data_IF_219885027139
#
_entry.id   IF_219885027139
#
_cell.length_a   1.000
_cell.length_b   1.000
_cell.length_c   1.000
_cell.angle_alpha   90.00
_cell.angle_beta   90.00
_cell.angle_gamma   90.00
#
_symmetry.space_group_name_H-M   'P 1'
#
loop_
_entity.id
_entity.type
_entity.pdbx_description
1 polymer ?
#
# COMPACT_ATOMS: atom_id res chain seq x y z
N UNK A 1 -12.29 7.91 -21.82
CA UNK A 1 -11.98 6.07 -21.67
C UNK A 1 -12.73 5.66 -20.34
N UNK A 2 -14.49 5.48 -20.28
CA UNK A 2 -15.03 5.01 -18.51
C UNK A 2 -13.96 3.85 -18.36
N UNK A 3 -13.74 3.66 -17.37
CA UNK A 3 -12.95 2.24 -16.89
C UNK A 3 -15.05 1.39 -16.39
N UNK A 4 -14.81 0.26 -16.58
CA UNK A 4 -16.07 -0.56 -16.50
C UNK A 4 -16.15 -0.84 -14.76
N UNK A 5 -17.46 -0.95 -13.88
CA UNK A 5 -17.43 -0.82 -12.67
C UNK A 5 -16.02 -2.30 -12.04
N UNK A 6 -16.50 -3.44 -13.12
CA UNK A 6 -15.29 -4.36 -12.90
C UNK A 6 -13.62 -4.09 -12.85
N UNK A 7 -13.40 -3.13 -14.08
CA UNK A 7 -12.24 -2.59 -14.19
C UNK A 7 -11.93 -1.93 -12.42
N UNK A 8 -12.61 -1.09 -12.29
CA UNK A 8 -12.53 -0.13 -10.74
C UNK A 8 -11.94 -1.64 -9.67
N UNK A 9 -12.89 -2.04 -9.73
CA UNK A 9 -12.81 -3.06 -8.67
C UNK A 9 -11.39 -3.87 -8.70
N UNK A 10 -10.94 -3.94 -9.39
CA UNK A 10 -10.18 -4.83 -9.76
C UNK A 10 -8.79 -4.02 -9.24
N UNK A 11 -8.46 -2.79 -10.05
CA UNK A 11 -7.61 -1.68 -9.30
C UNK A 11 -8.05 -1.30 -8.16
N UNK A 12 -8.84 -1.53 -7.28
CA UNK A 12 -9.04 -0.91 -6.05
C UNK A 12 -8.31 -2.39 -5.34
N UNK A 13 -8.53 -3.51 -5.71
CA UNK A 13 -8.00 -5.11 -5.18
C UNK A 13 -6.26 -4.60 -5.07
N UNK A 14 -5.66 -4.38 -6.51
CA UNK A 14 -4.29 -4.34 -7.24
C UNK A 14 -3.63 -3.39 -6.06
N UNK A 15 -4.28 -2.07 -5.32
CA UNK A 15 -3.69 -1.19 -4.69
C UNK A 15 -4.00 -1.54 -3.22
N UNK A 16 -5.04 -2.34 -2.76
CA UNK A 16 -5.12 -3.17 -1.54
C UNK A 16 -3.73 -4.32 -1.80
N UNK A 17 -3.32 -5.05 -2.47
CA UNK A 17 -2.39 -5.78 -2.66
C UNK A 17 -1.00 -5.38 -2.43
N UNK A 18 -0.66 -4.28 -3.36
CA UNK A 18 -0.09 -3.35 -3.21
C UNK A 18 0.58 -2.63 -1.92
N UNK A 19 -0.86 -2.60 -0.96
CA UNK A 19 -0.38 -1.89 0.35
C UNK A 19 0.12 -2.94 1.08
N UNK A 20 -0.55 -4.39 1.32
CA UNK A 20 -0.10 -5.14 1.91
C UNK A 20 1.49 -5.41 1.61
N UNK A 21 1.87 -5.65 0.50
CA UNK A 21 3.57 -6.17 0.01
C UNK A 21 4.15 -4.49 0.66
N UNK A 22 4.07 -3.24 0.17
CA UNK A 22 4.51 -2.94 1.25
C UNK A 22 4.41 -2.26 2.46
N UNK A 23 3.73 -2.90 3.26
CA UNK A 23 3.75 -3.37 4.71
C UNK A 23 5.00 -4.31 4.75
N UNK A 24 4.22 -5.48 4.43
CA UNK A 24 5.74 -6.60 4.79
C UNK A 24 6.45 -6.25 4.44
N UNK A 25 7.00 -5.49 3.31
CA UNK A 25 8.53 -5.22 2.88
C UNK A 25 8.91 -4.36 3.57
N UNK A 26 8.41 -2.88 4.53
CA UNK A 26 8.59 -2.32 5.32
C UNK A 26 9.04 -3.10 6.62
N UNK A 27 8.21 -3.72 7.30
CA UNK A 27 8.31 -4.68 8.42
C UNK A 27 9.45 -5.56 8.30
N UNK A 28 9.88 -5.78 7.01
CA UNK A 28 11.28 -7.21 6.98
C UNK A 28 12.40 -6.63 6.65
N UNK A 29 12.34 -5.09 5.96
CA UNK A 29 13.36 -3.72 6.22
C UNK A 29 13.85 -3.38 7.51
N UNK A 30 13.20 -3.35 8.06
CA UNK A 30 13.21 -3.10 9.54
C UNK A 30 13.59 -3.72 10.34
N UNK A 31 13.93 -4.92 10.52
CA UNK A 31 14.10 -6.38 10.99
C UNK A 31 15.92 -6.41 10.39
N UNK A 32 15.74 -6.02 8.76
CA UNK A 32 16.89 -6.62 8.26
C UNK A 32 17.79 -5.61 8.75
N UNK A 33 17.53 -4.08 8.97
CA UNK A 33 18.39 -3.04 8.64
C UNK A 33 19.23 -2.91 9.67
N UNK A 34 20.64 -2.77 9.98
CA UNK A 34 21.64 -2.78 11.07
C UNK A 34 22.41 -1.07 11.06
N UNK A 35 21.45 -0.23 10.56
CA UNK A 35 21.65 0.71 11.15
C UNK A 35 20.26 1.68 11.31
N UNK A 36 20.33 2.12 13.35
CA UNK A 36 18.93 2.49 13.47
C UNK A 36 18.05 4.04 12.35
N UNK A 37 18.98 4.15 12.15
CA UNK A 37 18.64 5.73 11.12
C UNK A 37 17.78 5.26 9.86
N UNK A 38 18.17 4.12 9.34
CA UNK A 38 18.32 3.53 8.19
C UNK A 38 16.54 2.74 8.50
N UNK A 39 16.42 2.25 9.48
CA UNK A 39 15.21 0.78 10.23
C UNK A 39 14.39 1.97 10.71
N UNK A 40 13.96 3.51 11.01
CA UNK A 40 13.27 4.33 10.97
C UNK A 40 12.42 5.04 10.13
N UNK A 41 13.58 5.44 9.38
CA UNK A 41 13.15 5.44 7.64
C UNK A 41 12.57 4.24 6.97
N UNK A 42 12.85 3.04 7.20
CA UNK A 42 12.11 2.10 6.23
C UNK A 42 10.73 1.97 6.78
N UNK A 43 10.86 1.59 8.35
CA UNK A 43 9.48 1.61 8.69
C UNK A 43 8.46 2.93 8.76
N UNK A 44 8.89 3.88 8.43
CA UNK A 44 8.19 5.01 8.14
C UNK A 44 7.60 5.55 7.03
N UNK A 45 8.49 4.97 5.92
CA UNK A 45 8.32 5.02 4.77
C UNK A 45 7.56 3.84 4.31
N UNK A 46 8.07 2.95 4.76
CA UNK A 46 6.75 1.53 4.71
C UNK A 46 5.30 1.96 5.18
N UNK A 47 4.92 2.36 5.86
CA UNK A 47 4.02 2.87 6.89
C UNK A 47 3.12 3.86 5.78
N UNK A 48 4.08 5.07 5.74
CA UNK A 48 3.14 6.02 4.75
C UNK A 48 2.49 5.03 3.43
N UNK A 49 3.68 5.14 2.70
CA UNK A 49 3.02 3.67 1.47
C UNK A 49 2.39 3.47 1.43
N UNK A 50 2.23 2.21 2.15
CA UNK A 50 1.07 1.40 2.73
C UNK A 50 0.04 2.04 3.06
N UNK A 51 -0.27 2.81 3.81
CA UNK A 51 -1.17 3.44 3.82
C UNK A 51 -1.99 4.63 3.11
N UNK A 52 -1.29 4.91 2.18
CA UNK A 52 -1.74 5.61 0.99
C UNK A 52 -2.17 4.77 -0.03
N UNK A 53 -1.51 3.24 -0.06
CA UNK A 53 -1.97 2.74 -1.43
C UNK A 53 -3.59 2.03 -0.72
N UNK A 54 -3.37 1.69 0.80
CA UNK A 54 -4.91 1.41 1.36
C UNK A 54 -5.95 1.95 1.00
N UNK A 55 -5.63 3.76 1.49
CA UNK A 55 -6.96 4.52 1.70
C UNK A 55 -7.30 4.52 -0.38
N UNK A 56 -6.03 4.68 -1.36
CA UNK A 56 -6.72 5.00 -2.71
C UNK A 56 -7.29 3.90 -3.32
N UNK A 57 -6.96 2.29 -2.57
CA UNK A 57 -7.93 1.12 -2.94
C UNK A 57 -9.18 1.22 -2.44
N UNK A 58 -9.63 1.53 -1.39
CA UNK A 58 -11.08 2.33 -0.18
C UNK A 58 -11.63 3.04 -0.97
N UNK A 59 -10.89 3.63 -1.26
CA UNK A 59 -11.82 5.04 -1.78
C UNK A 59 -12.27 5.07 -3.10
N UNK A 60 -10.67 3.95 -4.14
CA UNK A 60 -11.85 3.62 -5.08
C UNK A 60 -13.07 2.12 -5.21
N UNK A 61 -12.91 1.41 -4.26
CA UNK A 61 -13.78 0.64 -4.13
C UNK A 61 -14.87 1.58 -3.77
N UNK A 62 -14.91 2.30 -2.52
CA UNK A 62 -16.08 3.13 -2.43
C UNK A 62 -17.03 3.78 -3.72
N UNK A 63 -15.88 4.35 -4.67
CA UNK A 63 -16.76 4.85 -5.90
C UNK A 63 -17.05 3.62 -6.33
N UNK A 64 -16.81 2.54 -6.44
CA UNK A 64 -17.67 1.76 -7.17
C UNK A 64 -18.82 0.63 -6.82
N UNK A 65 -19.17 1.07 -5.64
CA UNK A 65 -20.90 0.47 -5.11
C UNK A 65 -21.89 1.61 -4.98
#
# INVERSE_FOLDING_TARGET
MQLTATQFEKLAGYFIDLAKVWFASGVIGFFVSDTERITATVAVGGFVVSSAFLTAGLMLLKSTQ
#
